data_IF_526084397522
#
_entry.id   IF_526084397522
#
_cell.length_a   1.000
_cell.length_b   1.000
_cell.length_c   1.000
_cell.angle_alpha   90.00
_cell.angle_beta   90.00
_cell.angle_gamma   90.00
#
_symmetry.space_group_name_H-M   'P 1'
#
loop_
_entity.id
_entity.type
_entity.pdbx_description
1 polymer ?
#
# COMPACT_ATOMS: atom_id res chain seq x y z
N UNK A 1 7.96 3.26 33.29
CA UNK A 1 7.93 1.89 32.56
C UNK A 1 6.41 1.52 32.79
N UNK A 2 5.60 0.89 32.35
CA UNK A 2 4.36 -0.22 32.99
C UNK A 2 4.62 -1.61 32.01
N UNK A 3 3.85 -2.61 32.78
CA UNK A 3 4.36 -3.79 32.28
C UNK A 3 2.80 -4.02 31.06
N UNK A 4 2.67 -4.73 30.11
CA UNK A 4 1.38 -4.68 29.27
C UNK A 4 1.83 -5.61 27.96
N UNK A 5 0.61 -6.17 27.75
CA UNK A 5 0.79 -7.20 26.97
C UNK A 5 1.79 -7.53 25.80
N UNK A 6 2.08 -5.98 25.31
CA UNK A 6 3.48 -6.23 24.04
C UNK A 6 4.73 -6.04 24.55
N UNK A 7 4.96 -6.29 26.10
CA UNK A 7 5.97 -6.30 27.22
C UNK A 7 6.14 -4.48 27.47
N UNK A 8 7.38 -3.88 28.21
CA UNK A 8 7.47 -2.89 28.83
C UNK A 8 6.80 -1.52 27.90
N UNK A 9 6.05 -1.12 28.36
CA UNK A 9 6.07 0.41 27.85
C UNK A 9 6.00 1.50 28.36
N UNK A 10 6.26 3.04 27.76
CA UNK A 10 6.29 3.90 28.71
C UNK A 10 4.95 4.47 29.39
N UNK A 11 5.13 4.83 31.10
CA UNK A 11 3.87 5.21 31.62
C UNK A 11 3.02 5.99 30.81
N UNK A 12 1.61 6.05 30.84
CA UNK A 12 0.53 6.86 30.38
C UNK A 12 0.22 6.08 28.64
N UNK A 13 1.21 5.18 28.23
CA UNK A 13 0.83 4.81 26.96
C UNK A 13 -0.07 3.33 26.99
N UNK A 14 -1.06 2.90 26.31
CA UNK A 14 -1.63 1.87 26.24
C UNK A 14 -1.44 1.03 24.99
N UNK A 15 -2.00 -0.08 25.13
CA UNK A 15 -1.94 -1.21 24.21
C UNK A 15 -3.22 -1.34 23.52
N UNK A 16 -3.89 -0.91 22.43
CA UNK A 16 -4.91 -0.68 22.00
C UNK A 16 -4.77 -1.75 20.53
N UNK A 17 -6.06 -1.33 19.61
CA UNK A 17 -6.28 -2.03 18.04
C UNK A 17 -6.15 -0.66 17.16
N UNK A 18 -5.43 -2.43 16.23
CA UNK A 18 -5.12 -1.23 14.67
C UNK A 18 -6.46 -0.27 14.36
N UNK A 19 -7.77 -0.60 14.63
CA UNK A 19 -8.49 -0.32 14.01
C UNK A 19 -9.15 1.30 14.54
N UNK A 20 -8.34 1.02 15.80
CA UNK A 20 -8.66 2.41 16.34
C UNK A 20 -8.02 3.81 15.78
N UNK A 21 -6.96 3.29 15.53
CA UNK A 21 -5.68 4.17 14.56
C UNK A 21 -5.59 4.38 12.89
N UNK A 22 -6.35 3.76 12.49
CA UNK A 22 -6.47 3.66 11.25
C UNK A 22 -7.78 2.29 10.33
N UNK A 23 -8.54 3.09 9.33
CA UNK A 23 -9.57 2.02 8.91
C UNK A 23 -9.18 0.78 7.89
N UNK A 24 -9.74 -0.26 8.08
CA UNK A 24 -9.22 -1.24 7.12
C UNK A 24 -10.20 -1.17 6.41
N UNK A 25 -9.86 -1.34 4.97
CA UNK A 25 -10.52 -1.18 3.95
C UNK A 25 -10.15 -2.59 3.11
N UNK A 26 -11.65 -3.25 2.56
CA UNK A 26 -10.99 -4.38 1.57
C UNK A 26 -11.27 -3.84 -0.05
N UNK A 27 -10.56 -4.60 -0.73
CA UNK A 27 -11.45 -4.49 -2.72
C UNK A 27 -11.83 -5.25 -2.84
N UNK A 28 -12.58 -5.06 -4.34
CA UNK A 28 -13.38 -5.82 -4.76
C UNK A 28 -13.14 -5.71 -6.28
N UNK A 29 -13.04 -6.69 -6.94
CA UNK A 29 -13.08 -7.10 -8.74
C UNK A 29 -14.62 -6.83 -9.46
N UNK A 30 -14.27 -6.01 -10.49
CA UNK A 30 -15.57 -6.40 -11.68
C UNK A 30 -15.83 -7.23 -11.94
N UNK A 31 -16.72 -7.21 -12.69
CA UNK A 31 -16.80 -8.66 -13.38
C UNK A 31 -15.91 -9.00 -14.75
N UNK A 32 -15.12 -9.82 -14.67
CA UNK A 32 -14.23 -10.07 -15.88
C UNK A 32 -15.22 -10.64 -17.08
N UNK A 33 -15.99 -10.95 -17.16
CA UNK A 33 -17.17 -10.77 -18.22
C UNK A 33 -17.71 -9.81 -18.57
N UNK A 34 -16.89 -8.60 -18.41
CA UNK A 34 -18.01 -7.58 -18.81
C UNK A 34 -16.58 -6.44 -19.36
N UNK A 35 -15.90 -6.35 -20.42
CA UNK A 35 -14.43 -6.19 -20.74
C UNK A 35 -14.79 -4.42 -20.30
N UNK A 36 -15.79 -3.98 -20.78
CA UNK A 36 -16.57 -2.72 -20.24
C UNK A 36 -16.11 -1.46 -19.15
N UNK A 37 -16.21 -2.78 -18.04
CA UNK A 37 -15.43 -2.36 -16.93
C UNK A 37 -14.45 -1.80 -16.65
N UNK A 38 -13.09 -2.35 -17.84
CA UNK A 38 -11.78 -1.97 -17.42
C UNK A 38 -11.35 -0.93 -18.72
N UNK A 39 -10.24 -0.16 -18.44
CA UNK A 39 -9.70 0.71 -19.33
C UNK A 39 -8.26 1.10 -18.76
N UNK A 40 -7.63 1.63 -19.67
CA UNK A 40 -6.01 2.19 -19.57
C UNK A 40 -6.05 3.57 -18.91
N UNK A 41 -7.42 4.20 -19.03
CA UNK A 41 -7.16 5.67 -18.42
C UNK A 41 -8.79 5.34 -17.79
N UNK A 42 -8.79 5.66 -16.07
CA UNK A 42 -9.70 5.61 -15.59
C UNK A 42 -9.49 5.85 -14.04
N UNK A 43 -10.33 5.34 -13.23
CA UNK A 43 -10.27 5.22 -11.86
C UNK A 43 -9.31 4.42 -11.87
N UNK A 44 -7.74 4.44 -10.63
CA UNK A 44 -6.64 3.15 -10.28
C UNK A 44 -7.17 2.54 -9.47
N UNK A 45 -7.19 1.17 -10.24
CA UNK A 45 -7.18 0.23 -9.83
C UNK A 45 -5.94 -1.08 -9.29
N UNK A 46 -5.88 -1.59 -8.50
CA UNK A 46 -4.51 -2.66 -7.97
C UNK A 46 -4.89 -3.77 -7.67
N UNK A 47 -4.05 -4.72 -8.35
CA UNK A 47 -4.08 -6.18 -8.00
C UNK A 47 -2.91 -6.25 -6.89
N UNK A 48 -2.29 -7.56 -6.67
CA UNK A 48 -1.24 -8.12 -5.75
C UNK A 48 0.00 -8.49 -6.80
N UNK A 49 -0.70 -8.92 -7.91
CA UNK A 49 0.68 -8.81 -8.73
C UNK A 49 1.04 -7.67 -9.67
N UNK A 50 0.22 -6.24 -9.35
CA UNK A 50 0.99 -5.30 -9.51
C UNK A 50 2.10 -4.93 -8.89
N UNK A 51 1.86 -5.13 -7.95
CA UNK A 51 2.96 -4.83 -6.73
C UNK A 51 4.41 -6.02 -6.69
N UNK A 52 3.88 -7.27 -7.07
CA UNK A 52 4.65 -8.55 -7.21
C UNK A 52 6.13 -7.48 -8.41
N UNK A 53 4.95 -7.27 -9.41
CA UNK A 53 5.84 -7.34 -10.48
C UNK A 53 6.98 -5.69 -10.47
N UNK A 54 6.30 -4.62 -9.56
CA UNK A 54 6.54 -3.35 -9.63
C UNK A 54 7.14 -3.22 -8.20
N UNK A 55 7.58 -3.44 -7.32
CA UNK A 55 7.80 -3.42 -5.46
C UNK A 55 8.43 -2.08 -5.92
N UNK A 56 7.25 -1.04 -4.70
CA UNK A 56 8.02 0.18 -4.89
C UNK A 56 7.43 0.59 -3.37
N UNK A 57 7.97 1.30 -2.76
CA UNK A 57 7.32 1.84 -1.41
C UNK A 57 6.33 2.86 -1.86
N UNK A 58 5.64 3.42 -3.02
CA UNK A 58 4.51 4.08 -3.55
C UNK A 58 4.22 3.43 -4.85
N UNK A 59 3.06 4.06 -5.15
CA UNK A 59 2.58 3.67 -5.99
C UNK A 59 1.09 4.47 -6.63
N UNK A 60 0.93 4.22 -7.87
CA UNK A 60 0.35 5.25 -8.37
C UNK A 60 -1.22 5.05 -8.94
N UNK A 61 -0.73 3.85 -9.55
CA UNK A 61 -2.05 2.73 -10.48
C UNK A 61 -1.57 1.09 -10.56
N UNK A 62 -2.16 0.46 -11.00
CA UNK A 62 -1.70 -1.09 -11.73
C UNK A 62 -1.73 -0.79 -13.14
N UNK A 63 -1.73 -2.06 -13.70
CA UNK A 63 -1.91 -2.32 -14.97
C UNK A 63 -3.07 -1.60 -16.04
N UNK A 64 -3.88 -2.20 -15.35
CA UNK A 64 -5.04 -2.02 -16.02
C UNK A 64 -5.89 -0.54 -15.01
N UNK A 65 -6.84 0.11 -15.35
CA UNK A 65 -7.86 0.90 -14.64
C UNK A 65 -9.07 0.12 -14.57
N UNK A 66 -9.89 0.51 -13.84
CA UNK A 66 -11.88 0.26 -14.13
C UNK A 66 -12.23 1.72 -14.13
N UNK A 67 -13.84 1.40 -15.12
CA UNK A 67 -14.80 2.47 -15.66
C UNK A 67 -14.96 3.04 -14.11
N UNK A 68 -15.85 4.05 -14.31
CA UNK A 68 -16.53 4.42 -13.23
C UNK A 68 -17.94 3.47 -13.17
N UNK A 69 -18.60 2.59 -14.58
CA UNK A 69 -19.62 1.58 -14.15
C UNK A 69 -18.64 0.48 -13.82
N UNK A 70 -17.56 0.00 -13.90
CA UNK A 70 -16.77 -0.91 -13.32
C UNK A 70 -17.07 -0.90 -11.51
N UNK A 71 -15.96 0.35 -11.44
CA UNK A 71 -16.48 0.82 -9.79
C UNK A 71 -17.60 0.82 -9.15
N UNK A 72 -19.08 1.16 -9.82
CA UNK A 72 -20.21 1.23 -9.57
C UNK A 72 -20.68 0.12 -9.36
N UNK A 73 -20.30 -1.19 -9.98
CA UNK A 73 -21.04 -2.46 -9.75
C UNK A 73 -19.85 -3.41 -8.89
N UNK A 74 -19.34 -2.73 -8.16
CA UNK A 74 -18.92 -3.73 -6.88
C UNK A 74 -18.62 -2.97 -5.54
N UNK A 75 -18.03 -3.43 -4.64
CA UNK A 75 -18.29 -3.50 -3.31
C UNK A 75 -17.06 -2.26 -3.09
N UNK A 76 -15.88 -1.87 -4.20
CA UNK A 76 -14.71 -1.50 -3.80
C UNK A 76 -14.64 -0.37 -3.47
N UNK A 77 -13.80 0.37 -2.71
CA UNK A 77 -13.80 2.13 -2.18
C UNK A 77 -12.55 2.40 -2.83
N UNK A 78 -12.76 3.74 -2.93
CA UNK A 78 -11.86 4.48 -3.57
C UNK A 78 -11.28 5.44 -2.16
N UNK A 79 -10.27 4.73 -2.01
CA UNK A 79 -9.24 5.43 -1.07
C UNK A 79 -8.21 6.18 -1.33
N UNK A 80 -8.46 7.33 -0.28
CA UNK A 80 -7.27 8.51 -0.77
C UNK A 80 -5.89 8.08 -0.89
N UNK A 81 -5.08 9.30 -1.23
CA UNK A 81 -3.65 9.17 -1.17
C UNK A 81 -3.32 9.33 0.17
N UNK A 82 -2.04 8.87 0.76
CA UNK A 82 -1.33 7.86 1.83
C UNK A 82 -2.12 7.01 2.76
N UNK A 83 -3.17 6.43 1.79
CA UNK A 83 -3.35 4.92 2.42
C UNK A 83 -2.62 3.99 2.21
N UNK A 84 -2.41 2.64 3.01
CA UNK A 84 -1.17 1.79 3.04
C UNK A 84 -2.23 0.29 2.35
N UNK A 85 -1.07 0.47 1.39
CA UNK A 85 -1.96 -0.85 -0.08
C UNK A 85 -1.56 -2.09 1.23
N UNK A 86 -2.26 -3.20 1.71
CA UNK A 86 -1.34 -4.40 1.98
C UNK A 86 -2.03 -5.50 1.69
N UNK A 87 -1.21 -6.47 1.05
CA UNK A 87 -2.02 -7.60 0.22
C UNK A 87 -2.24 -8.43 1.50
N UNK A 88 -3.33 -9.19 1.40
CA UNK A 88 -3.80 -10.04 2.74
C UNK A 88 -3.80 -11.43 1.90
N UNK A 89 -3.38 -11.72 0.59
CA UNK A 89 -3.29 -13.01 0.31
C UNK A 89 -2.49 -12.96 -1.21
N UNK A 90 -1.84 -14.23 -1.39
CA UNK A 90 -1.26 -14.64 -2.45
C UNK A 90 -0.39 -13.85 -3.05
N UNK A 91 0.74 -13.14 -2.45
CA UNK A 91 1.42 -13.63 -0.94
C UNK A 91 0.28 -12.01 0.07
N UNK A 92 0.95 -12.37 1.36
CA UNK A 92 0.13 -11.65 2.30
C UNK A 92 1.38 -10.93 2.03
N UNK A 93 1.67 -9.29 2.55
CA UNK A 93 2.86 -8.78 2.72
C UNK A 93 3.15 -7.53 1.98
N UNK A 94 3.08 -7.83 1.11
CA UNK A 94 3.06 -6.65 0.34
C UNK A 94 2.59 -5.70 0.54
N UNK A 95 3.46 -4.22 0.55
CA UNK A 95 3.14 -2.97 1.23
C UNK A 95 3.95 -2.03 0.04
N UNK A 96 2.67 -0.89 0.10
CA UNK A 96 2.74 0.36 -0.76
C UNK A 96 2.45 1.23 -0.21
N UNK A 97 2.34 2.86 -0.71
CA UNK A 97 1.57 3.66 0.03
C UNK A 97 0.96 4.26 -1.66
N UNK A 98 -0.13 4.35 -1.24
CA UNK A 98 -0.60 5.06 -2.69
C UNK A 98 -0.44 6.86 -2.89
N UNK A 99 0.03 7.11 -3.96
CA UNK A 99 0.21 8.27 -4.39
C UNK A 99 -0.67 9.21 -4.83
N UNK A 100 -2.16 8.55 -5.11
CA UNK A 100 -3.51 9.37 -5.29
C UNK A 100 -4.57 8.10 -5.11
N UNK A 101 -5.55 9.12 -5.38
CA UNK A 101 -7.15 8.14 -5.01
C UNK A 101 -6.88 6.76 -5.55
N UNK A 102 -7.29 5.41 -5.03
CA UNK A 102 -6.89 4.31 -5.55
C UNK A 102 -8.19 3.63 -4.99
N UNK A 103 -8.04 2.23 -5.98
CA UNK A 103 -9.19 0.86 -5.40
C UNK A 103 -8.14 -0.18 -5.40
N UNK A 104 -8.46 -1.26 -4.84
CA UNK A 104 -7.92 -2.76 -4.64
C UNK A 104 -8.88 -3.68 -5.03
N UNK A 105 -8.26 -4.71 -5.39
CA UNK A 105 -9.27 -6.25 -6.00
C UNK A 105 -9.33 -6.38 -4.14
N UNK A 106 -9.88 -7.61 -4.37
CA UNK A 106 -10.14 -8.51 -2.95
C UNK A 106 -9.05 -9.25 -2.35
N UNK A 107 -8.02 -8.98 -3.11
CA UNK A 107 -6.56 -9.53 -2.22
C UNK A 107 -5.62 -8.43 -1.45
N UNK A 108 -6.59 -7.49 -0.97
CA UNK A 108 -5.71 -6.37 -0.04
C UNK A 108 -6.94 -6.27 1.20
N UNK A 109 -5.88 -5.72 2.15
CA UNK A 109 -6.77 -4.93 3.41
C UNK A 109 -6.34 -4.18 3.65
N UNK A 110 -6.16 -2.97 3.26
CA UNK A 110 -5.40 -1.42 3.04
C UNK A 110 -6.01 -0.57 4.27
N UNK A 111 -5.05 0.11 4.82
CA UNK A 111 -5.33 0.98 5.89
C UNK A 111 -5.28 2.61 5.56
N UNK A 112 -6.45 3.44 5.61
CA UNK A 112 -6.43 4.60 5.67
C UNK A 112 -6.44 4.93 7.01
N UNK A 113 -5.18 6.15 7.21
CA UNK A 113 -5.08 7.12 8.07
C UNK A 113 -6.04 7.46 8.94
N UNK A 114 -6.07 7.81 10.11
CA UNK A 114 -7.03 8.17 11.10
C UNK A 114 -5.83 8.44 11.91
N UNK A 115 -5.99 8.07 13.29
CA UNK A 115 -5.05 9.02 14.29
C UNK A 115 -3.47 8.63 14.19
N UNK A 116 -3.35 7.57 13.08
CA UNK A 116 -1.92 7.27 12.92
C UNK A 116 -1.22 7.97 11.39
N UNK A 117 -0.47 8.29 11.24
CA UNK A 117 -0.15 9.29 10.19
C UNK A 117 0.33 7.85 9.18
N UNK A 118 0.71 7.97 7.72
CA UNK A 118 1.36 7.18 6.90
C UNK A 118 2.51 6.72 7.08
N UNK A 119 3.44 7.31 7.06
CA UNK A 119 4.73 6.59 7.64
C UNK A 119 5.07 5.69 8.90
N UNK A 120 3.83 5.86 9.93
CA UNK A 120 4.06 5.18 11.39
C UNK A 120 3.34 3.55 10.48
N UNK A 121 2.19 3.84 10.24
CA UNK A 121 1.08 2.82 9.24
C UNK A 121 2.11 1.87 8.52
N UNK A 122 3.08 2.21 7.55
CA UNK A 122 3.55 1.84 6.69
C UNK A 122 4.90 1.14 7.53
N UNK A 123 5.25 1.67 8.37
CA UNK A 123 6.62 1.44 9.19
C UNK A 123 5.60 -0.05 10.32
N UNK A 124 4.86 0.16 10.75
CA UNK A 124 3.96 -0.79 11.53
C UNK A 124 4.04 -2.07 10.63
N UNK A 125 3.37 -1.91 9.65
CA UNK A 125 2.81 -3.17 9.17
C UNK A 125 3.92 -4.14 8.44
N UNK A 126 5.07 -3.03 8.24
CA UNK A 126 6.70 -3.90 8.06
C UNK A 126 6.97 -4.45 8.99
N UNK A 127 6.91 -3.91 10.08
CA UNK A 127 7.23 -4.93 11.85
C UNK A 127 6.51 -5.94 11.59
N UNK A 128 5.04 -5.78 11.26
CA UNK A 128 3.88 -7.17 12.43
C UNK A 128 3.62 -8.24 11.16
N UNK A 129 4.04 -7.79 9.86
CA UNK A 129 4.21 -8.82 8.44
C UNK A 129 4.10 -10.66 9.10
N UNK A 130 4.98 -10.88 9.90
CA UNK A 130 5.24 -11.43 10.38
C UNK A 130 4.65 -12.64 11.11
N UNK A 131 3.61 -11.73 12.11
CA UNK A 131 3.09 -12.21 13.02
C UNK A 131 1.61 -11.86 12.35
N UNK A 132 1.15 -11.54 11.07
CA UNK A 132 0.17 -11.49 10.59
C UNK A 132 0.39 -12.96 9.63
N UNK A 133 1.19 -13.08 8.97
CA UNK A 133 1.50 -14.52 8.23
C UNK A 133 0.87 -15.70 8.99
N UNK A 134 1.73 -15.29 10.51
CA UNK A 134 1.36 -17.01 11.12
C UNK A 134 0.40 -17.03 11.87
N UNK A 135 -0.93 -15.61 12.04
CA UNK A 135 -1.71 -15.99 12.45
C UNK A 135 -3.51 -15.55 11.48
N UNK A 136 -2.91 -15.85 10.39
CA UNK A 136 -3.40 -15.80 9.09
C UNK A 136 -3.82 -17.48 8.67
N UNK A 137 -5.44 -17.45 8.15
CA UNK A 137 -5.96 -18.70 8.72
C UNK A 137 -5.83 -19.00 6.75
N UNK A 138 -6.11 -20.83 6.32
CA UNK A 138 -5.94 -21.33 4.91
C UNK A 138 -5.31 -22.12 4.93
N UNK A 139 -6.26 -23.51 4.61
CA UNK A 139 -5.01 -24.96 4.48
C UNK A 139 -4.40 -24.75 3.29
N UNK A 140 -5.11 -24.84 1.67
CA UNK A 140 -4.01 -24.49 0.47
C UNK A 140 -3.51 -22.75 0.31
N UNK A 141 -4.63 -21.74 1.10
CA UNK A 141 -3.78 -20.29 1.01
C UNK A 141 -4.29 -19.88 1.99
N UNK A 142 -3.46 -19.01 2.60
CA UNK A 142 -3.18 -18.43 3.74
C UNK A 142 -3.87 -16.83 3.23
N UNK A 143 -5.20 -16.31 3.96
CA UNK A 143 -5.35 -15.21 3.79
C UNK A 143 -5.80 -14.29 5.22
N UNK A 144 -5.03 -13.38 5.24
CA UNK A 144 -5.47 -12.07 6.70
C UNK A 144 -6.28 -11.87 6.83
N UNK A 145 -7.77 -11.89 7.01
CA UNK A 145 -9.10 -11.31 7.51
C UNK A 145 -8.98 -10.14 7.50
N UNK A 146 -10.42 -9.32 7.35
CA UNK A 146 -10.45 -7.66 7.77
C UNK A 146 -10.48 -8.06 9.42
N UNK A 147 -11.15 -9.13 10.16
CA UNK A 147 -10.66 -9.08 11.36
C UNK A 147 -9.85 -9.65 11.69
N UNK A 148 -9.16 -10.10 11.66
CA UNK A 148 -7.62 -10.40 12.14
C UNK A 148 -6.67 -8.80 11.85
N UNK A 149 -6.77 -8.22 10.76
CA UNK A 149 -6.23 -6.99 10.71
C UNK A 149 -6.82 -6.10 11.47
N UNK A 150 -8.32 -5.99 11.90
CA UNK A 150 -8.61 -4.79 12.68
C UNK A 150 -8.05 -4.95 14.21
N UNK A 151 -8.21 -6.34 14.33
CA UNK A 151 -7.79 -6.91 15.89
C UNK A 151 -6.43 -7.08 16.33
N UNK A 152 -5.29 -6.55 15.52
CA UNK A 152 -4.00 -6.42 15.74
C UNK A 152 -3.40 -5.28 16.89
N UNK A 153 -2.87 -6.04 17.40
CA UNK A 153 -2.50 -5.44 18.84
C UNK A 153 -1.53 -3.65 18.51
N UNK A 154 -1.54 -2.80 18.77
CA UNK A 154 -0.71 -1.77 18.43
C UNK A 154 -0.30 -0.93 19.50
N UNK A 155 0.82 -0.29 20.06
CA UNK A 155 1.58 0.52 20.88
C UNK A 155 0.78 1.53 20.51
N UNK A 156 -0.26 2.20 21.48
CA UNK A 156 -0.79 3.85 21.29
C UNK A 156 -0.22 4.87 21.98
N UNK A 157 0.69 5.44 21.77
CA UNK A 157 0.82 6.56 22.66
C UNK A 157 -0.07 7.84 22.60
N UNK A 158 0.13 8.99 22.69
CA UNK A 158 -0.32 10.39 23.08
C UNK A 158 -0.69 10.72 21.45
N UNK A 159 -1.50 11.40 21.08
CA UNK A 159 -1.99 11.79 19.69
C UNK A 159 -0.68 12.65 19.37
N UNK A 160 0.24 13.35 20.03
CA UNK A 160 1.20 14.22 19.87
C UNK A 160 2.49 13.50 19.31
N UNK A 161 2.78 12.51 19.88
CA UNK A 161 3.85 10.82 19.49
C UNK A 161 3.87 10.79 18.00
N UNK A 162 2.22 10.42 17.76
CA UNK A 162 2.40 10.21 16.39
C UNK A 162 2.68 11.63 15.52
N UNK A 163 2.18 12.52 16.01
CA UNK A 163 2.57 13.61 15.10
C UNK A 163 3.74 14.38 14.81
N UNK A 164 4.58 13.97 15.88
CA UNK A 164 5.95 14.26 15.63
C UNK A 164 7.05 13.07 15.42
N UNK A 165 6.10 12.04 15.55
CA UNK A 165 7.07 10.74 14.36
C UNK A 165 6.99 10.93 13.37
N UNK A 166 5.58 11.42 12.63
CA UNK A 166 5.46 11.59 11.58
C UNK A 166 6.37 13.26 10.59
N UNK A 167 6.37 13.93 11.84
CA UNK A 167 7.20 15.70 11.19
C UNK A 167 9.11 14.54 11.74
N UNK A 168 8.75 13.56 12.05
CA UNK A 168 10.71 13.30 11.48
C UNK A 168 10.72 12.43 10.42
N UNK A 169 9.90 11.69 10.41
CA UNK A 169 9.69 10.78 8.93
C UNK A 169 9.40 10.77 7.85
N UNK A 170 8.46 11.64 8.30
CA UNK A 170 7.99 11.89 6.77
C UNK A 170 9.06 12.80 5.48
N UNK A 171 10.01 13.62 5.63
CA UNK A 171 11.15 14.22 4.97
C UNK A 171 11.92 12.94 4.30
N UNK A 172 11.94 11.61 4.94
CA UNK A 172 12.86 10.81 4.58
C UNK A 172 11.95 10.05 3.63
N UNK A 173 10.49 9.45 3.75
CA UNK A 173 9.50 9.10 3.21
C UNK A 173 9.50 10.04 1.31
N UNK A 174 8.82 11.32 1.58
CA UNK A 174 9.19 12.18 0.83
C UNK A 174 10.67 11.94 -0.30
N UNK A 175 11.92 12.20 0.28
CA UNK A 175 13.06 11.75 -0.61
C UNK A 175 12.75 10.09 -1.23
N UNK A 176 12.46 8.82 -0.66
CA UNK A 176 11.95 7.70 -0.83
C UNK A 176 11.38 8.44 -2.54
N UNK A 177 10.38 8.73 -2.05
CA UNK A 177 9.36 8.79 -3.60
C UNK A 177 10.07 9.58 -4.47
N UNK A 178 10.54 11.25 -4.29
CA UNK A 178 11.49 11.64 -5.04
C UNK A 178 12.40 11.01 -5.90
N UNK A 179 13.30 9.79 -4.93
CA UNK A 179 14.29 8.70 -6.11
C UNK A 179 13.27 7.66 -6.40
N UNK A 180 12.12 7.08 -6.21
CA UNK A 180 11.61 6.09 -7.16
C UNK A 180 10.83 6.91 -8.69
N UNK A 181 10.56 8.09 -8.22
CA UNK A 181 9.84 8.91 -9.61
C UNK A 181 11.62 9.29 -10.54
N UNK A 182 12.32 9.06 -9.54
CA UNK A 182 13.91 9.82 -10.72
C UNK A 182 14.23 8.43 -11.31
N UNK A 183 14.42 7.22 -10.82
CA UNK A 183 14.63 6.07 -11.34
C UNK A 183 13.28 5.13 -12.37
N UNK A 184 12.12 5.95 -12.14
CA UNK A 184 11.17 5.43 -13.28
C UNK A 184 11.61 6.31 -14.60
N UNK A 185 11.89 7.47 -14.13
CA UNK A 185 12.33 8.47 -15.50
C UNK A 185 13.40 8.07 -15.81
N UNK A 186 14.27 7.95 -15.74
CA UNK A 186 15.69 7.14 -15.99
C UNK A 186 15.38 5.79 -16.69
N UNK A 187 14.43 5.16 -16.13
CA UNK A 187 14.46 3.71 -16.51
C UNK A 187 13.91 3.90 -18.18
N UNK A 188 12.81 4.60 -18.24
CA UNK A 188 11.99 4.83 -19.54
C UNK A 188 13.48 5.89 -20.32
N UNK A 189 13.79 6.90 -19.83
CA UNK A 189 14.82 7.41 -21.20
C UNK A 189 15.84 6.25 -21.17
N UNK A 190 16.39 5.15 -20.16
CA UNK A 190 17.48 4.21 -21.01
C UNK A 190 16.73 3.45 -22.21
N UNK A 191 15.50 2.94 -22.15
CA UNK A 191 14.18 2.20 -22.38
C UNK A 191 13.96 2.41 -23.72
N UNK A 192 14.14 3.92 -24.08
CA UNK A 192 13.35 5.02 -25.02
C UNK A 192 14.94 5.22 -25.94
N UNK A 193 15.87 4.76 -25.47
CA UNK A 193 16.57 5.66 -25.99
C UNK A 193 18.01 4.54 -26.30
N UNK A 194 18.03 3.64 -25.84
CA UNK A 194 18.95 2.61 -26.15
C UNK A 194 18.67 2.19 -27.20
N UNK A 195 17.29 1.40 -28.09
CA UNK A 195 17.14 0.99 -29.34
C UNK A 195 17.37 1.61 -30.53
N UNK A 196 17.58 3.12 -30.00
CA UNK A 196 17.68 3.88 -31.91
C UNK A 196 19.14 4.76 -31.37
N UNK A 197 20.08 4.29 -29.63
CA UNK A 197 21.35 4.48 -30.55
C UNK A 197 21.81 3.30 -30.93
N UNK A 198 21.42 1.85 -30.63
CA UNK A 198 22.00 0.46 -31.19
C UNK A 198 21.46 0.47 -32.31
N UNK A 199 20.01 0.95 -33.14
CA UNK A 199 19.91 0.66 -34.45
C UNK A 199 20.86 1.76 -35.51
N UNK A 200 21.57 3.18 -34.78
CA UNK A 200 22.35 3.73 -35.72
C UNK A 200 21.48 5.15 -35.91
N UNK A 201 19.77 5.24 -34.97
CA UNK A 201 18.83 6.48 -35.29
C UNK A 201 19.57 7.68 -34.88
N UNK A 202 20.07 7.59 -33.68
CA UNK A 202 20.78 8.78 -32.62
C UNK A 202 22.55 8.33 -32.92
N UNK A 203 22.64 9.88 -32.96
CA UNK A 203 24.23 9.44 -32.79
C UNK A 203 24.96 10.39 -31.53
N UNK A 204 25.84 9.75 -30.96
CA UNK A 204 26.32 10.49 -29.60
C UNK A 204 27.61 11.61 -30.57
N UNK A 205 27.33 12.81 -29.85
CA UNK A 205 28.21 13.87 -30.46
C UNK A 205 29.71 13.62 -29.97
N UNK A 206 30.56 13.60 -30.22
CA UNK A 206 32.07 13.69 -30.06
C UNK A 206 32.69 14.66 -28.98
#
# INVERSE_FOLDING_TARGET
>A
FVDSELGMIPEGWKVGRLDEIADVVGGSTPSKAKPEYYTQKGIAWLTPKDLSNHPAVYTSRGVIDITEEGYNSTSTKLMPKGTILFTSRAPIGYISIAQNDICTNQGFKSLVPKKAGTCFLYCFLKYVTPEIENKSTGSTFKEASGSLMKSLQVIMPEQKVFEDFETIVSPLFARIESLEKENSRLSLLRDTLLPRLMSGELEVPE
#
